data_IF_415335447733
#
_entry.id   IF_415335447733
#
_cell.length_a   1.000
_cell.length_b   1.000
_cell.length_c   1.000
_cell.angle_alpha   90.00
_cell.angle_beta   90.00
_cell.angle_gamma   90.00
#
_symmetry.space_group_name_H-M   'P 1'
#
loop_
_entity.id
_entity.type
_entity.pdbx_description
1 polymer ?
#
# COMPACT_ATOMS: atom_id res chain seq x y z
N UNK A 1 -18.51 60.40 30.46
CA UNK A 1 -18.63 60.01 29.02
C UNK A 1 -17.46 59.98 28.36
N UNK A 2 -18.00 59.27 27.33
CA UNK A 2 -16.51 58.69 26.68
C UNK A 2 -15.15 58.31 26.86
N UNK A 3 -15.61 56.96 26.68
CA UNK A 3 -13.57 56.61 25.90
C UNK A 3 -13.29 56.14 24.56
N UNK A 4 -12.48 56.91 23.92
CA UNK A 4 -12.25 56.72 22.71
C UNK A 4 -12.08 55.49 22.21
N UNK A 5 -12.81 54.95 20.73
CA UNK A 5 -12.38 54.28 19.97
C UNK A 5 -10.67 54.36 19.10
N UNK A 6 -9.95 53.26 18.94
CA UNK A 6 -8.91 53.39 18.35
C UNK A 6 -8.01 51.63 18.47
N UNK A 7 -9.26 50.71 18.26
CA UNK A 7 -8.94 49.40 17.63
C UNK A 7 -7.89 49.43 16.56
N UNK A 8 -7.02 49.67 15.99
CA UNK A 8 -6.27 49.27 14.75
C UNK A 8 -5.69 47.89 14.08
N UNK A 9 -6.66 47.25 13.59
CA UNK A 9 -6.25 46.23 12.47
C UNK A 9 -4.70 46.14 11.95
N UNK A 10 -4.13 45.43 12.37
CA UNK A 10 -2.72 45.14 11.94
C UNK A 10 -2.36 43.67 11.64
N UNK A 11 -3.31 42.97 11.20
CA UNK A 11 -3.25 41.72 10.94
C UNK A 11 -2.43 40.97 10.04
N UNK A 12 -1.24 41.29 9.92
CA UNK A 12 -0.09 40.69 9.20
C UNK A 12 -0.29 39.35 8.42
N UNK A 13 -1.31 38.96 7.98
CA UNK A 13 -1.26 37.86 7.60
C UNK A 13 -0.05 37.23 6.33
N UNK A 14 1.00 36.81 7.09
CA UNK A 14 2.15 36.26 6.49
C UNK A 14 1.77 34.81 6.16
N UNK A 15 0.75 34.70 4.79
CA UNK A 15 1.04 33.68 3.99
C UNK A 15 1.86 32.94 3.70
N UNK A 16 2.62 32.91 4.33
CA UNK A 16 3.60 31.10 4.01
C UNK A 16 2.68 30.18 2.84
N UNK A 17 2.81 30.49 1.73
CA UNK A 17 2.62 29.63 0.99
C UNK A 17 3.58 28.77 1.24
N UNK A 18 3.75 27.71 1.98
CA UNK A 18 4.40 26.33 2.15
C UNK A 18 4.35 25.76 0.66
N UNK A 19 5.72 26.22 0.00
CA UNK A 19 6.14 25.76 -1.16
C UNK A 19 6.19 24.06 -1.16
N UNK A 20 5.59 23.23 -1.86
CA UNK A 20 5.49 22.00 -1.65
C UNK A 20 7.28 21.11 -1.08
N UNK A 21 7.33 20.98 0.19
CA UNK A 21 8.90 20.85 0.39
C UNK A 21 8.94 19.73 -0.11
N UNK A 22 9.68 19.63 -1.20
CA UNK A 22 10.71 19.03 -1.86
C UNK A 22 10.69 17.44 -0.74
N UNK A 23 10.15 16.19 -1.30
CA UNK A 23 10.20 14.88 -0.07
C UNK A 23 11.54 14.64 -1.12
N UNK A 24 12.83 14.39 0.52
CA UNK A 24 14.00 13.81 0.29
C UNK A 24 14.25 12.27 0.31
N UNK A 25 14.85 11.43 0.03
CA UNK A 25 15.11 10.14 -0.29
C UNK A 25 14.94 9.03 1.63
N UNK A 26 15.00 10.17 2.07
CA UNK A 26 14.86 9.95 3.77
C UNK A 26 13.20 9.64 3.78
N UNK A 27 12.47 10.38 2.92
CA UNK A 27 11.02 10.41 3.30
C UNK A 27 10.33 9.23 2.44
N UNK A 28 11.19 9.04 1.53
CA UNK A 28 10.95 7.40 0.48
C UNK A 28 11.25 6.50 1.56
N UNK A 29 12.24 6.11 2.28
CA UNK A 29 12.71 5.07 2.59
C UNK A 29 12.01 5.05 3.54
N UNK A 30 11.80 5.96 4.92
CA UNK A 30 10.77 6.00 6.38
C UNK A 30 9.17 5.40 5.42
N UNK A 31 8.81 5.82 4.33
CA UNK A 31 7.65 5.23 3.98
C UNK A 31 7.32 3.89 3.34
N UNK A 32 8.87 3.16 2.58
CA UNK A 32 9.40 1.65 2.85
C UNK A 32 9.04 1.11 4.39
N UNK A 33 9.73 1.84 5.10
CA UNK A 33 10.04 0.94 6.43
C UNK A 33 8.54 1.21 6.97
N UNK A 34 7.93 2.04 7.09
CA UNK A 34 5.82 1.89 7.41
C UNK A 34 5.32 0.88 7.09
N UNK A 35 5.41 0.83 5.12
CA UNK A 35 4.57 -0.26 4.62
C UNK A 35 4.98 -1.64 5.53
N UNK A 36 6.48 -1.37 5.35
CA UNK A 36 6.32 -3.00 6.07
C UNK A 36 6.44 -3.66 7.28
N UNK A 37 6.74 -2.42 7.93
CA UNK A 37 6.37 -2.92 9.60
C UNK A 37 4.19 -3.06 10.05
N UNK A 38 3.32 -2.21 8.80
CA UNK A 38 2.01 -2.19 8.57
C UNK A 38 1.62 -3.61 8.05
N UNK A 39 2.92 -4.57 7.31
CA UNK A 39 2.84 -5.70 6.64
C UNK A 39 3.20 -6.33 7.61
N UNK A 40 4.24 -6.74 8.34
CA UNK A 40 4.44 -7.83 9.18
C UNK A 40 3.70 -7.40 10.44
N UNK A 41 3.22 -6.72 10.93
CA UNK A 41 1.70 -6.25 11.91
C UNK A 41 0.23 -7.34 11.46
N UNK A 42 0.11 -6.98 10.30
CA UNK A 42 -0.88 -7.90 9.25
C UNK A 42 -0.55 -9.26 9.47
N UNK A 43 0.54 -9.39 9.10
CA UNK A 43 0.91 -11.36 9.10
C UNK A 43 1.01 -11.35 10.28
N UNK A 44 1.56 -11.04 11.41
CA UNK A 44 1.45 -11.37 12.75
C UNK A 44 -0.53 -11.74 13.09
N UNK A 45 -0.94 -10.56 13.37
CA UNK A 45 -2.59 -10.98 13.01
C UNK A 45 -3.49 -12.08 12.42
N UNK A 46 -3.04 -12.10 11.07
CA UNK A 46 -3.64 -13.27 9.94
C UNK A 46 -3.26 -14.62 10.73
N UNK A 47 -1.86 -14.56 10.94
CA UNK A 47 -1.20 -16.01 11.49
C UNK A 47 -1.72 -16.67 12.75
N UNK A 48 -1.79 -15.48 13.57
CA UNK A 48 -2.33 -15.58 15.24
C UNK A 48 -4.18 -15.83 15.35
N UNK A 49 -4.63 -15.36 14.27
CA UNK A 49 -6.29 -15.63 14.30
C UNK A 49 -6.54 -16.93 13.96
N UNK A 50 -7.80 -16.71 14.93
CA UNK A 50 -8.60 -18.20 15.77
C UNK A 50 -9.24 -18.74 14.67
N UNK A 51 -9.64 -18.08 13.56
CA UNK A 51 -10.84 -18.56 12.59
C UNK A 51 -12.48 -18.26 13.00
N UNK A 52 -12.49 -17.48 14.00
CA UNK A 52 -13.74 -16.75 14.21
C UNK A 52 -14.05 -15.64 14.10
N UNK A 53 -15.36 -15.37 13.14
CA UNK A 53 -16.08 -14.68 12.17
C UNK A 53 -15.80 -13.16 13.24
N UNK A 54 -16.17 -13.40 14.72
CA UNK A 54 -16.24 -12.08 15.20
C UNK A 54 -14.69 -11.47 15.99
N UNK A 55 -13.37 -11.62 15.25
CA UNK A 55 -12.17 -11.70 15.66
C UNK A 55 -11.13 -11.19 14.32
N UNK A 56 -11.90 -11.04 13.42
CA UNK A 56 -11.54 -10.93 11.78
C UNK A 56 -11.74 -9.50 11.98
N UNK A 57 -12.20 -8.75 12.40
CA UNK A 57 -12.36 -7.11 12.29
C UNK A 57 -10.96 -6.54 12.50
N UNK A 58 -10.00 -7.20 13.74
CA UNK A 58 -8.26 -6.18 14.26
C UNK A 58 -7.87 -6.33 12.93
N UNK A 59 -7.95 -7.35 11.97
CA UNK A 59 -7.26 -8.20 10.19
C UNK A 59 -7.73 -7.00 9.49
N UNK A 60 -9.13 -6.56 9.30
CA UNK A 60 -9.55 -5.90 8.39
C UNK A 60 -9.23 -4.29 8.83
N UNK A 61 -9.02 -3.36 9.86
CA UNK A 61 -8.63 -2.56 10.61
C UNK A 61 -6.86 -2.36 9.74
N UNK A 62 -6.07 -3.38 10.18
CA UNK A 62 -4.93 -3.25 9.89
C UNK A 62 -4.30 -3.43 8.18
N UNK A 63 -5.62 -4.17 7.78
CA UNK A 63 -5.26 -4.14 6.09
C UNK A 63 -5.82 -2.59 5.36
N UNK A 64 -6.97 -1.82 6.02
CA UNK A 64 -7.15 -0.92 5.77
C UNK A 64 -5.92 0.27 6.17
N UNK A 65 -5.42 0.00 7.24
CA UNK A 65 -4.19 0.78 7.42
C UNK A 65 -3.02 1.12 6.53
N UNK A 66 -3.14 -0.68 6.01
CA UNK A 66 -1.64 -0.82 5.38
C UNK A 66 -2.12 -0.09 4.09
N UNK A 67 -3.46 -0.42 3.65
CA UNK A 67 -3.95 0.45 2.48
C UNK A 67 -3.57 2.00 2.33
N UNK A 68 -4.07 2.50 3.24
CA UNK A 68 -3.96 4.10 3.47
C UNK A 68 -2.53 4.34 3.49
N UNK A 69 -1.30 3.54 4.35
CA UNK A 69 -0.38 3.55 3.95
C UNK A 69 0.29 3.56 2.49
N UNK A 70 0.20 2.70 1.74
CA UNK A 70 0.43 2.67 0.41
C UNK A 70 0.14 3.56 -0.22
N UNK A 71 -1.45 3.82 -0.31
CA UNK A 71 -1.68 5.39 -0.88
C UNK A 71 -1.14 6.37 -0.59
N UNK A 72 -0.91 7.10 0.67
CA UNK A 72 0.14 7.93 0.85
C UNK A 72 1.31 7.96 0.93
N UNK A 73 2.29 6.79 0.48
CA UNK A 73 3.03 6.50 0.54
C UNK A 73 3.59 6.75 -1.55
N UNK A 74 2.33 6.49 -2.13
CA UNK A 74 2.29 6.35 -3.63
C UNK A 74 2.49 7.96 -4.25
N UNK A 75 1.45 8.32 -3.22
CA UNK A 75 1.38 10.05 -3.58
C UNK A 75 2.74 10.93 -3.51
N UNK A 76 3.19 10.54 -2.33
CA UNK A 76 4.73 10.80 -1.89
C UNK A 76 5.36 10.80 -2.59
N UNK A 77 5.61 9.83 -3.53
CA UNK A 77 6.63 9.36 -4.20
C UNK A 77 6.43 9.70 -6.00
N UNK A 78 4.93 10.36 -5.74
CA UNK A 78 4.46 10.94 -6.95
C UNK A 78 4.69 12.56 -6.62
N UNK A 79 4.77 12.86 -5.91
CA UNK A 79 5.04 14.50 -5.25
C UNK A 79 6.26 14.38 -5.00
N UNK A 80 7.65 14.19 -5.06
CA UNK A 80 9.10 13.91 -5.13
C UNK A 80 9.95 14.06 -6.51
N UNK A 81 11.07 14.44 -6.52
CA UNK A 81 11.91 14.83 -7.17
C UNK A 81 12.31 13.40 -7.74
N UNK A 82 12.95 12.80 -9.25
CA UNK A 82 13.40 11.95 -9.80
C UNK A 82 14.69 11.92 -8.71
N UNK A 83 14.46 10.21 -8.72
CA UNK A 83 15.46 9.50 -7.79
C UNK A 83 16.57 9.68 -8.69
N UNK A 84 17.87 9.90 -8.03
CA UNK A 84 19.59 10.19 -8.61
C UNK A 84 19.54 8.55 -9.13
N UNK A 85 20.81 7.93 -9.80
CA UNK A 85 21.37 6.45 -10.21
C UNK A 85 21.64 6.05 -8.72
N UNK A 86 22.47 6.57 -8.08
CA UNK A 86 23.28 6.82 -6.49
C UNK A 86 22.06 6.23 -5.38
N UNK A 87 21.15 7.56 -5.68
CA UNK A 87 19.55 7.14 -4.70
C UNK A 87 18.73 5.82 -5.31
N UNK A 88 18.54 5.58 -6.21
CA UNK A 88 17.91 4.36 -6.94
C UNK A 88 18.54 2.92 -6.43
N UNK A 89 20.05 2.94 -6.60
CA UNK A 89 20.92 1.82 -6.14
C UNK A 89 19.92 1.70 -4.67
N UNK A 90 20.28 2.59 -3.79
CA UNK A 90 19.81 2.84 -2.36
C UNK A 90 18.13 2.22 -2.29
N UNK A 91 17.47 2.19 -3.35
CA UNK A 91 16.06 1.91 -3.43
C UNK A 91 15.74 0.27 -3.55
N UNK A 92 16.63 -0.40 -4.91
CA UNK A 92 16.41 -1.68 -5.05
C UNK A 92 16.51 -2.43 -3.79
N UNK A 93 17.24 -2.44 -2.44
CA UNK A 93 17.33 -3.41 -1.26
C UNK A 93 15.69 -3.36 -0.97
N UNK A 94 15.30 -2.13 -0.80
CA UNK A 94 14.05 -1.98 0.24
C UNK A 94 13.01 -2.71 -1.21
N UNK A 95 12.75 -2.55 -2.03
CA UNK A 95 11.99 -2.75 -3.00
C UNK A 95 12.30 -4.63 -2.83
N UNK A 96 12.94 -5.17 -2.62
CA UNK A 96 13.44 -6.31 -2.88
C UNK A 96 13.04 -7.10 -1.33
N UNK A 97 12.77 -6.05 -0.55
CA UNK A 97 12.15 -6.73 0.91
C UNK A 97 11.37 -6.47 1.07
N UNK A 98 10.51 -5.61 0.39
CA UNK A 98 9.07 -5.16 0.20
C UNK A 98 8.84 -6.35 -0.25
N UNK A 99 8.65 -6.97 -1.74
CA UNK A 99 8.22 -8.07 -2.64
C UNK A 99 8.64 -9.54 -1.65
N UNK A 100 9.61 -9.11 -0.84
CA UNK A 100 9.34 -10.76 -0.25
C UNK A 100 8.33 -10.08 0.98
N UNK A 101 8.20 -9.04 1.47
CA UNK A 101 7.41 -9.02 2.50
C UNK A 101 5.37 -9.36 2.01
N UNK A 102 5.28 -8.96 0.57
CA UNK A 102 4.32 -9.07 0.03
C UNK A 102 4.08 -10.74 -0.09
N UNK A 103 5.15 -11.60 -0.35
CA UNK A 103 5.14 -12.61 -0.66
C UNK A 103 4.47 -13.35 0.95
N UNK A 104 4.71 -12.83 1.98
CA UNK A 104 4.56 -13.28 3.56
C UNK A 104 2.63 -12.91 4.21
N UNK A 105 2.61 -11.70 3.52
CA UNK A 105 1.25 -11.60 3.33
C UNK A 105 0.31 -12.53 2.66
N UNK A 106 0.64 -12.71 1.30
CA UNK A 106 0.00 -13.95 0.55
C UNK A 106 -0.33 -14.95 1.19
N UNK A 107 0.94 -15.40 1.57
CA UNK A 107 1.42 -16.81 2.06
C UNK A 107 0.42 -16.77 3.35
N UNK A 108 0.37 -15.49 4.26
CA UNK A 108 -0.54 -16.29 5.56
C UNK A 108 -2.38 -16.30 5.07
N UNK A 109 -2.47 -15.01 3.99
CA UNK A 109 -3.60 -15.33 3.55
C UNK A 109 -3.94 -16.78 2.99
N UNK A 110 -3.59 -17.35 2.17
CA UNK A 110 -3.83 -18.42 1.12
C UNK A 110 -3.39 -19.69 2.66
N UNK A 111 -2.67 -19.86 3.57
CA UNK A 111 -2.64 -20.62 4.49
C UNK A 111 -3.89 -20.44 5.25
N UNK A 112 -4.05 -19.34 5.53
CA UNK A 112 -5.36 -19.16 6.46
C UNK A 112 -6.98 -19.18 5.87
N UNK A 113 -6.70 -19.21 4.28
CA UNK A 113 -8.16 -19.14 3.64
C UNK A 113 -9.20 -20.07 3.93
N UNK A 114 -8.97 -21.85 4.21
CA UNK A 114 -10.34 -22.14 4.93
C UNK A 114 -10.79 -21.78 6.15
N UNK A 115 -9.98 -21.08 6.71
CA UNK A 115 -10.53 -20.49 8.01
C UNK A 115 -11.68 -19.12 7.44
N UNK A 116 -11.28 -18.63 6.42
CA UNK A 116 -12.10 -17.53 6.34
C UNK A 116 -12.87 -17.74 5.79
N UNK A 117 -13.18 -18.34 4.66
CA UNK A 117 -14.05 -19.59 3.90
C UNK A 117 -14.95 -20.19 5.09
N UNK A 118 -14.83 -20.72 5.91
CA UNK A 118 -15.31 -21.54 7.54
C UNK A 118 -15.99 -20.77 8.16
N UNK A 119 -15.43 -19.37 8.38
CA UNK A 119 -16.03 -17.83 9.15
C UNK A 119 -16.61 -17.10 8.17
N UNK A 120 -17.27 -17.46 6.99
CA UNK A 120 -18.17 -16.50 6.11
C UNK A 120 -17.62 -15.14 5.53
N UNK A 121 -15.96 -15.14 6.12
CA UNK A 121 -15.97 -13.60 6.09
C UNK A 121 -14.48 -13.22 4.57
N UNK A 122 -14.74 -14.29 3.88
CA UNK A 122 -14.05 -14.38 2.41
C UNK A 122 -14.18 -13.41 1.49
N UNK A 123 -14.93 -12.82 1.76
CA UNK A 123 -15.89 -11.50 0.63
C UNK A 123 -15.17 -10.43 1.24
N UNK A 124 -14.99 -10.07 2.60
CA UNK A 124 -14.75 -8.90 3.03
C UNK A 124 -13.08 -9.56 2.37
N UNK A 125 -12.62 -10.13 2.72
CA UNK A 125 -10.85 -10.35 2.72
C UNK A 125 -10.66 -9.90 1.02
N UNK A 126 -11.33 -10.64 0.18
CA UNK A 126 -11.42 -10.27 -1.49
C UNK A 126 -11.59 -8.57 -1.98
N UNK A 127 -12.61 -7.88 -0.78
CA UNK A 127 -12.48 -6.59 -1.46
C UNK A 127 -11.29 -6.03 -0.72
N UNK A 128 -10.79 -6.10 0.33
CA UNK A 128 -9.72 -4.86 0.31
C UNK A 128 -8.41 -5.63 -0.31
N UNK A 129 -8.00 -7.08 -0.51
CA UNK A 129 -7.13 -7.59 -1.32
C UNK A 129 -7.26 -6.87 -2.06
N UNK A 130 -8.52 -6.60 -3.38
CA UNK A 130 -8.46 -6.10 -4.75
C UNK A 130 -8.24 -4.59 -4.09
N UNK A 131 -8.45 -4.02 -3.08
CA UNK A 131 -8.34 -2.35 -3.01
C UNK A 131 -6.76 -2.24 -2.84
N UNK A 132 -5.99 -3.23 -2.17
CA UNK A 132 -4.39 -3.19 -1.58
C UNK A 132 -3.63 -3.68 -3.09
N UNK A 133 -4.30 -4.43 -3.78
CA UNK A 133 -3.56 -4.47 -5.10
C UNK A 133 -3.66 -3.50 -5.99
N UNK A 134 -4.35 -2.68 -5.91
CA UNK A 134 -5.11 -1.28 -7.10
C UNK A 134 -3.81 -0.69 -6.39
N UNK A 135 -3.89 -0.75 -4.91
CA UNK A 135 -3.21 0.83 -4.75
C UNK A 135 -1.21 0.48 -4.70
N UNK A 136 -1.13 -0.78 -4.43
CA UNK A 136 -0.06 -1.72 -4.76
C UNK A 136 0.26 -1.16 -6.03
N UNK A 137 0.23 -1.66 -7.09
CA UNK A 137 -0.04 -1.34 -8.79
C UNK A 137 0.42 0.26 -8.62
N UNK A 138 -0.53 1.12 -8.46
CA UNK A 138 0.12 2.85 -7.94
C UNK A 138 1.23 2.86 -7.13
N UNK A 139 1.62 2.17 -6.23
CA UNK A 139 2.96 2.35 -5.83
C UNK A 139 4.12 1.76 -6.55
N UNK A 140 4.10 0.91 -7.29
CA UNK A 140 4.88 0.79 -8.21
C UNK A 140 5.08 1.52 -9.19
N UNK A 141 4.03 2.02 -10.07
CA UNK A 141 4.16 2.85 -11.02
C UNK A 141 4.17 4.13 -10.87
N UNK A 142 4.59 4.60 -9.15
CA UNK A 142 4.89 5.97 -8.73
C UNK A 142 6.69 5.58 -8.77
N UNK A 143 7.38 4.56 -8.05
CA UNK A 143 8.43 4.47 -7.63
C UNK A 143 9.35 4.19 -9.15
N UNK A 144 8.74 3.28 -10.06
CA UNK A 144 8.89 3.33 -11.41
C UNK A 144 9.04 4.50 -12.46
N UNK A 145 8.57 5.11 -12.01
CA UNK A 145 8.23 6.61 -13.05
C UNK A 145 9.14 7.37 -11.82
N UNK A 146 10.13 7.50 -11.00
CA UNK A 146 10.79 8.40 -10.17
C UNK A 146 12.72 8.07 -10.84
N UNK A 147 12.26 6.74 -11.20
CA UNK A 147 13.59 5.94 -11.46
C UNK A 147 14.59 6.12 -12.91
N UNK A 148 15.60 6.22 -12.85
CA UNK A 148 16.28 6.33 -13.83
C UNK A 148 16.03 4.81 -14.90
N UNK A 149 16.10 5.04 -16.74
CA UNK A 149 15.65 4.05 -17.24
C UNK A 149 16.00 3.06 -16.43
N UNK A 150 17.92 2.62 -16.24
CA UNK A 150 18.64 1.93 -15.88
C UNK A 150 18.73 0.84 -15.12
N UNK A 151 17.39 1.74 -13.74
CA UNK A 151 17.31 1.23 -12.28
C UNK A 151 15.74 0.12 -12.81
N UNK A 152 14.90 1.13 -13.46
CA UNK A 152 13.92 0.81 -14.09
C UNK A 152 13.97 -0.92 -14.26
N UNK A 153 15.03 -1.20 -15.64
CA UNK A 153 15.12 -2.55 -15.95
C UNK A 153 15.41 -3.56 -14.84
N UNK A 154 15.94 -2.95 -13.92
CA UNK A 154 16.11 -4.06 -12.70
C UNK A 154 15.31 -4.09 -12.01
N UNK A 155 14.22 -3.07 -11.75
CA UNK A 155 12.85 -2.93 -10.79
C UNK A 155 11.76 -3.65 -11.62
N UNK A 156 11.95 -3.54 -12.73
CA UNK A 156 10.34 -4.61 -13.30
C UNK A 156 10.16 -5.73 -13.44
N UNK A 157 11.18 -6.59 -12.89
CA UNK A 157 10.97 -7.95 -13.11
C UNK A 157 10.42 -8.18 -11.19
N UNK A 158 11.51 -7.08 -10.63
CA UNK A 158 10.72 -7.07 -9.00
C UNK A 158 9.26 -7.09 -8.94
N UNK A 159 8.60 -5.81 -10.11
CA UNK A 159 7.25 -5.02 -9.73
C UNK A 159 6.42 -6.17 -10.23
N UNK A 160 7.16 -6.61 -11.43
CA UNK A 160 6.21 -7.82 -12.11
C UNK A 160 5.33 -8.78 -10.98
N UNK A 161 6.61 -9.40 -10.20
CA UNK A 161 6.62 -10.54 -9.24
C UNK A 161 5.77 -10.08 -8.24
N UNK A 162 5.70 -8.60 -7.74
CA UNK A 162 4.77 -8.31 -6.37
C UNK A 162 3.67 -8.81 -7.07
N UNK A 163 3.14 -7.76 -8.38
CA UNK A 163 1.45 -7.98 -8.97
C UNK A 163 1.53 -9.52 -9.39
N UNK A 164 1.98 -10.19 -9.80
CA UNK A 164 1.57 -11.84 -10.01
C UNK A 164 1.03 -12.54 -8.55
N UNK A 165 2.10 -12.12 -7.84
CA UNK A 165 1.84 -12.73 -6.11
C UNK A 165 0.29 -12.33 -5.53
N UNK A 166 0.03 -11.12 -5.60
CA UNK A 166 -1.74 -9.93 -5.35
C UNK A 166 -2.38 -10.66 -6.23
N UNK A 167 -2.55 -10.99 -7.90
CA UNK A 167 -3.39 -11.42 -8.46
C UNK A 167 -3.46 -13.06 -8.32
N UNK A 168 -2.49 -13.60 -8.01
CA UNK A 168 -2.57 -15.23 -7.10
C UNK A 168 -3.59 -14.73 -6.17
N UNK A 169 -3.01 -14.26 -5.09
CA UNK A 169 -3.89 -13.91 -3.91
C UNK A 169 -5.60 -13.80 -3.87
N UNK A 170 -5.53 -12.62 -4.83
CA UNK A 170 -7.16 -12.18 -5.47
C UNK A 170 -7.60 -13.94 -6.20
N UNK A 171 -7.19 -13.98 -7.06
CA UNK A 171 -7.74 -15.18 -7.59
C UNK A 171 -8.23 -16.54 -6.55
N UNK A 172 -7.47 -16.49 -5.90
CA UNK A 172 -7.77 -17.65 -5.10
C UNK A 172 -9.12 -17.14 -3.68
N UNK A 173 -8.78 -15.52 -3.56
CA UNK A 173 -10.27 -15.27 -2.47
C UNK A 173 -11.43 -14.76 -3.65
N UNK A 174 -11.20 -15.29 -4.70
CA UNK A 174 -12.45 -14.71 -5.87
C UNK A 174 -13.76 -15.80 -5.36
N UNK A 175 -14.83 -15.32 -5.45
CA UNK A 175 -16.15 -15.94 -4.96
C UNK A 175 -16.20 -17.71 -6.17
N UNK A 176 -16.01 -18.38 -5.60
CA UNK A 176 -16.68 -19.85 -5.79
C UNK A 176 -17.69 -20.05 -7.19
N UNK A 177 -17.65 -18.96 -8.23
CA UNK A 177 -18.79 -19.15 -9.59
C UNK A 177 -18.09 -18.47 -10.56
N UNK A 178 -16.83 -17.73 -10.29
CA UNK A 178 -15.89 -17.49 -11.65
C UNK A 178 -14.88 -18.67 -12.09
N UNK A 179 -15.26 -19.60 -11.80
CA UNK A 179 -14.30 -20.90 -12.31
C UNK A 179 -15.81 -21.77 -13.19
N UNK A 180 -15.81 -21.75 -14.55
CA UNK A 180 -16.75 -22.34 -14.92
C UNK A 180 -17.92 -21.58 -15.27
N UNK A 181 -17.94 -20.39 -16.34
CA UNK A 181 -18.47 -20.00 -17.52
C UNK A 181 -17.97 -21.19 -18.50
N UNK A 182 -19.27 -21.94 -18.75
CA UNK A 182 -19.06 -23.00 -19.65
C UNK A 182 -18.64 -21.87 -21.08
N UNK A 183 -17.55 -22.47 -21.99
CA UNK A 183 -17.71 -21.66 -23.51
C UNK A 183 -18.98 -21.93 -24.16
N UNK A 184 -18.99 -20.38 -24.52
CA UNK A 184 -20.59 -20.49 -25.87
C UNK A 184 -20.19 -21.49 -26.55
N UNK A 185 -21.17 -22.18 -26.93
CA UNK A 185 -21.38 -22.97 -28.05
C UNK A 185 -21.84 -22.46 -29.68
N UNK A 186 -20.96 -21.79 -29.93
CA UNK A 186 -21.25 -21.47 -31.53
C UNK A 186 -20.30 -21.80 -32.45
#
# INVERSE_FOLDING_TARGET
MHFTALFSLGLLANSVAAAPTRRSLSDVQAAFDKIQANIATLVAKINAWDGQASSVQPIMDDSKKLHETIQSSATAIQGSSSIGLMDAVGVIGPVNVLSTKVDDVVTALLTKKGQFDAAKVSDKVSGELVQDQAATKELIKAILGRLPSVTVSIAQPIADGVSQKLDKAVTAYAPSGAAAAPAPAS
#
